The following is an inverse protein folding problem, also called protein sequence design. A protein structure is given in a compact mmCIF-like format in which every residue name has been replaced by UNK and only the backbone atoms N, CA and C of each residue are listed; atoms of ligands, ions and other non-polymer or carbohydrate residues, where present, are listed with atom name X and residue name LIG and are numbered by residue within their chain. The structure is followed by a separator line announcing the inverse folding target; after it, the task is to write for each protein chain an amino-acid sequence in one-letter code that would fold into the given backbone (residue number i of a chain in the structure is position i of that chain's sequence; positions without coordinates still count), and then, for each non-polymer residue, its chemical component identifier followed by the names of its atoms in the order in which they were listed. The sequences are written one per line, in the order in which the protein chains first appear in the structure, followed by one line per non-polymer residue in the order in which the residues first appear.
data_IF_133307325883
#
_entry.id   IF_133307325883
#
_cell.length_a   1.000
_cell.length_b   1.000
_cell.length_c   1.000
_cell.angle_alpha   90.00
_cell.angle_beta   90.00
_cell.angle_gamma   90.00
#
_symmetry.space_group_name_H-M   'P 1'
#
loop_
_entity.id
_entity.type
_entity.pdbx_description
1 polymer ?
#
# COMPACT_ATOMS: atom_id res chain seq x y z
N UNK A 1 -0.56 -2.22 -22.96
CA UNK A 1 -0.64 -2.36 -21.59
C UNK A 1 -1.17 -1.67 -20.61
N UNK A 2 -2.45 -2.17 -20.34
CA UNK A 2 -3.07 -1.03 -19.18
C UNK A 2 -2.20 -0.91 -18.29
N UNK A 3 -1.44 0.39 -17.69
CA UNK A 3 -0.51 0.13 -16.22
C UNK A 3 -1.64 1.10 -15.61
N UNK A 4 -2.45 1.70 -15.66
CA UNK A 4 -3.77 2.05 -14.98
C UNK A 4 -4.26 1.20 -14.13
N UNK A 5 -4.79 0.69 -14.72
CA UNK A 5 -5.76 -0.39 -13.74
C UNK A 5 -4.97 -1.74 -13.54
N UNK A 6 -3.66 -2.15 -14.20
CA UNK A 6 -2.75 -3.22 -13.01
C UNK A 6 -1.89 -2.88 -12.25
N UNK A 7 -1.35 -1.86 -12.39
CA UNK A 7 -0.75 -1.30 -11.58
C UNK A 7 -0.96 -0.29 -10.46
N UNK A 8 -1.57 1.13 -10.91
CA UNK A 8 -1.58 1.84 -10.46
C UNK A 8 -2.77 1.82 -9.26
N UNK A 9 -4.09 1.38 -9.82
CA UNK A 9 -5.45 1.32 -9.28
C UNK A 9 -4.59 -0.06 -7.44
N UNK A 10 -4.39 -1.04 -7.78
CA UNK A 10 -3.88 -1.96 -6.71
C UNK A 10 -3.38 -1.08 -5.80
N UNK A 11 -2.52 -0.31 -6.43
CA UNK A 11 -1.40 0.27 -5.23
C UNK A 11 -1.57 1.05 -4.87
N UNK A 12 -2.99 1.65 -4.82
CA UNK A 12 -3.65 3.20 -3.90
C UNK A 12 -5.10 2.41 -3.47
N UNK A 13 -5.50 1.10 -3.73
CA UNK A 13 -6.45 0.45 -3.28
C UNK A 13 -5.81 0.45 -1.52
N UNK A 14 -6.74 0.58 -0.35
CA UNK A 14 -6.50 0.48 0.41
C UNK A 14 -6.78 -0.87 1.21
N UNK A 15 -8.25 -1.38 0.74
CA UNK A 15 -9.09 -2.80 0.93
C UNK A 15 -9.90 -2.51 -0.43
N UNK A 16 -9.71 -4.17 -1.55
CA UNK A 16 -10.55 -4.42 -2.21
C UNK A 16 -10.80 -3.81 -3.25
N UNK A 17 -10.38 -4.35 -4.64
CA UNK A 17 -10.78 -3.95 -5.68
C UNK A 17 -12.36 -4.24 -5.53
N UNK A 18 -13.28 -3.40 -6.61
CA UNK A 18 -15.00 -3.98 -7.10
C UNK A 18 -14.28 -4.96 -8.50
N UNK A 19 -15.06 -6.24 -8.23
CA UNK A 19 -15.11 -7.00 -9.18
C UNK A 19 -15.02 -5.93 -10.44
N UNK A 20 -14.41 -6.35 -11.58
CA UNK A 20 -14.75 -5.82 -12.66
C UNK A 20 -14.95 -7.07 -13.64
N UNK A 21 -15.78 -7.04 -14.76
CA UNK A 21 -15.92 -8.33 -16.03
C UNK A 21 -15.76 -7.65 -17.06
N UNK A 22 -14.14 -8.20 -17.50
CA UNK A 22 -13.68 -8.08 -18.76
C UNK A 22 -13.74 -8.95 -20.16
N UNK A 23 -14.50 -8.39 -21.04
CA UNK A 23 -14.41 -9.05 -22.05
C UNK A 23 -13.39 -10.32 -23.11
N UNK A 24 -13.40 -10.67 -24.09
CA UNK A 24 -12.79 -12.15 -24.66
C UNK A 24 -11.50 -11.73 -25.19
N UNK A 25 -10.69 -13.18 -24.78
CA UNK A 25 -9.00 -12.69 -25.01
C UNK A 25 -8.15 -12.89 -26.36
N UNK A 26 -7.49 -12.23 -26.27
CA UNK A 26 -6.58 -12.37 -27.06
C UNK A 26 -5.02 -13.74 -26.39
N UNK A 27 -4.27 -13.56 -27.39
CA UNK A 27 -2.83 -14.05 -27.12
C UNK A 27 -2.05 -13.94 -25.82
N UNK A 28 -2.28 -12.94 -25.19
CA UNK A 28 -1.79 -12.55 -23.36
C UNK A 28 -2.14 -13.69 -22.61
N UNK A 29 -3.21 -15.28 -22.33
CA UNK A 29 -4.09 -15.72 -21.69
C UNK A 29 -2.86 -16.48 -21.14
N UNK A 30 -2.05 -16.87 -21.91
CA UNK A 30 -0.92 -18.05 -21.29
C UNK A 30 0.01 -17.76 -20.02
N UNK A 31 0.51 -16.58 -20.42
CA UNK A 31 1.46 -15.67 -18.98
C UNK A 31 0.66 -15.11 -18.07
N UNK A 32 -0.32 -15.06 -17.95
CA UNK A 32 -1.65 -14.77 -16.90
C UNK A 32 -1.82 -16.03 -15.76
N UNK A 33 -2.31 -16.77 -16.92
CA UNK A 33 -2.91 -18.20 -16.33
C UNK A 33 -1.52 -19.13 -15.80
N UNK A 34 0.12 -18.77 -15.76
CA UNK A 34 1.14 -19.13 -14.80
C UNK A 34 1.34 -18.07 -14.08
N UNK A 35 1.08 -17.31 -13.94
CA UNK A 35 0.34 -16.57 -12.08
C UNK A 35 -0.31 -17.16 -11.67
N UNK A 36 -1.50 -16.92 -12.31
CA UNK A 36 -2.79 -17.54 -11.63
C UNK A 36 -2.44 -18.70 -11.26
N UNK A 37 -1.90 -19.40 -11.61
CA UNK A 37 -1.80 -21.32 -11.30
C UNK A 37 -0.82 -21.18 -10.01
N UNK A 38 -0.55 -19.80 -9.32
CA UNK A 38 0.54 -19.76 -8.39
C UNK A 38 0.06 -19.00 -7.48
N UNK A 39 -1.38 -18.83 -7.89
CA UNK A 39 -2.54 -17.31 -6.19
C UNK A 39 -3.50 -18.67 -6.09
N UNK A 40 -3.05 -19.50 -5.09
CA UNK A 40 -3.90 -20.64 -4.83
C UNK A 40 -5.37 -20.00 -4.05
N UNK A 41 -5.14 -19.27 -2.83
CA UNK A 41 -5.96 -19.13 -1.89
C UNK A 41 -5.77 -17.67 -1.81
N UNK A 42 -7.21 -16.83 -1.66
CA UNK A 42 -6.55 -15.34 -1.14
C UNK A 42 -6.87 -15.38 0.49
N UNK A 43 -5.62 -14.61 0.35
CA UNK A 43 -4.83 -14.43 1.85
C UNK A 43 -5.86 -13.97 2.79
N UNK A 44 -5.61 -14.08 3.89
CA UNK A 44 -6.06 -13.30 5.66
C UNK A 44 -5.00 -12.75 5.80
N UNK A 45 -5.03 -11.23 6.65
CA UNK A 45 -4.54 -10.64 7.26
C UNK A 45 -4.28 -11.60 8.39
N UNK A 46 -3.13 -11.51 8.61
CA UNK A 46 -1.88 -12.15 9.92
C UNK A 46 -1.70 -11.23 11.12
N UNK A 47 -2.63 -12.19 12.08
CA UNK A 47 -2.43 -11.02 13.70
C UNK A 47 -1.14 -10.84 13.83
N UNK A 48 -0.15 -11.77 13.90
CA UNK A 48 1.49 -11.99 13.99
C UNK A 48 2.69 -10.88 13.04
N UNK A 49 1.54 -10.27 12.01
CA UNK A 49 2.44 -9.63 11.22
C UNK A 49 2.82 -7.90 11.92
N UNK A 50 1.69 -7.67 12.46
CA UNK A 50 1.72 -5.92 13.23
C UNK A 50 2.51 -6.64 14.50
N UNK A 51 2.61 -7.77 15.14
CA UNK A 51 3.04 -7.92 16.87
C UNK A 51 5.03 -8.11 15.77
N UNK A 52 5.05 -8.62 15.10
CA UNK A 52 6.44 -8.92 14.62
C UNK A 52 7.16 -7.64 14.37
N UNK A 53 6.44 -6.94 13.14
CA UNK A 53 6.40 -5.34 12.83
C UNK A 53 7.17 -4.29 13.86
N UNK A 54 6.20 -4.89 15.02
CA UNK A 54 6.38 -3.47 16.06
C UNK A 54 7.48 -4.11 16.88
N UNK A 55 8.00 -5.46 17.21
CA UNK A 55 8.81 -5.75 17.75
C UNK A 55 10.18 -5.58 17.11
N UNK A 56 10.38 -5.65 15.74
CA UNK A 56 11.55 -5.40 15.08
C UNK A 56 11.48 -3.70 15.11
N UNK A 57 10.81 -3.26 15.07
CA UNK A 57 11.13 -1.34 14.99
C UNK A 57 11.14 -0.68 16.16
N UNK A 58 10.99 -2.04 17.91
CA UNK A 58 11.75 -1.34 19.30
C UNK A 58 10.11 -0.52 19.30
N UNK A 59 9.01 -0.96 19.08
CA UNK A 59 7.68 -0.28 18.96
C UNK A 59 7.61 1.35 19.05
N UNK A 60 8.49 1.73 17.89
CA UNK A 60 8.40 2.80 17.51
C UNK A 60 8.34 3.51 16.09
N UNK A 61 7.77 4.41 16.05
CA UNK A 61 7.78 5.31 14.38
C UNK A 61 9.07 4.90 13.60
N UNK A 62 8.88 4.50 12.77
CA UNK A 62 10.71 4.25 11.75
C UNK A 62 10.82 5.99 11.13
N UNK A 63 9.87 6.68 11.35
CA UNK A 63 9.75 8.23 11.09
C UNK A 63 10.33 8.82 11.79
N UNK A 64 9.60 8.82 12.80
CA UNK A 64 9.69 10.01 14.00
C UNK A 64 10.60 9.56 15.20
N UNK A 65 10.59 8.40 15.39
CA UNK A 65 11.45 7.39 16.72
C UNK A 65 10.80 7.51 17.81
N UNK A 66 9.17 8.19 17.81
CA UNK A 66 7.87 8.14 18.80
C UNK A 66 7.75 7.00 18.99
N UNK A 67 7.53 6.10 21.17
CA UNK A 67 7.38 5.13 21.06
C UNK A 67 5.86 4.72 20.82
N UNK A 68 5.38 3.82 20.78
CA UNK A 68 3.52 3.24 20.78
C UNK A 68 3.39 3.77 22.44
N UNK A 69 2.25 4.29 22.26
CA UNK A 69 1.41 4.87 23.70
C UNK A 69 1.52 3.79 24.57
N UNK A 70 0.80 2.31 24.65
CA UNK A 70 1.19 1.00 25.29
C UNK A 70 2.17 0.70 25.71
N UNK A 71 3.28 0.46 25.02
CA UNK A 71 4.03 0.19 25.48
C UNK A 71 5.52 1.28 26.39
N UNK A 72 5.32 2.37 26.08
CA UNK A 72 5.56 3.25 26.56
C UNK A 72 4.79 3.52 28.13
N UNK A 73 3.69 3.23 28.44
CA UNK A 73 2.92 2.93 29.20
C UNK A 73 3.55 2.08 30.19
N UNK A 74 3.92 0.76 29.46
CA UNK A 74 4.58 -0.67 30.33
C UNK A 74 5.55 -0.55 31.20
N UNK A 75 6.78 0.60 29.98
CA UNK A 75 7.97 1.16 30.63
C UNK A 75 7.67 2.24 31.48
N UNK A 76 6.19 2.54 32.36
CA UNK A 76 6.62 3.84 33.17
C UNK A 76 6.66 4.71 33.04
N UNK A 77 6.12 5.38 31.66
CA UNK A 77 6.04 6.81 30.99
C UNK A 77 7.69 7.25 31.28
N UNK A 78 8.22 7.48 30.52
CA UNK A 78 9.63 7.34 30.28
C UNK A 78 9.74 8.98 30.08
N UNK A 79 10.24 10.36 30.53
CA UNK A 79 9.76 11.31 30.26
C UNK A 79 10.83 11.79 29.05
N UNK A 80 12.12 10.88 29.33
CA UNK A 80 12.75 11.19 27.53
C UNK A 80 12.43 10.40 26.21
N UNK A 81 11.09 9.87 26.25
CA UNK A 81 10.87 9.18 25.29
C UNK A 81 9.33 9.77 24.83
N UNK A 82 9.02 10.63 23.43
CA UNK A 82 7.90 10.91 23.29
C UNK A 82 7.32 9.53 22.56
N UNK A 83 6.01 9.66 23.15
CA UNK A 83 5.01 8.80 22.81
C UNK A 83 3.89 9.16 21.69
N UNK A 84 3.38 8.38 21.06
CA UNK A 84 2.46 7.94 19.95
C UNK A 84 1.53 6.97 19.61
N UNK A 85 0.33 7.24 18.80
CA UNK A 85 -0.76 6.17 18.20
C UNK A 85 0.38 5.79 17.56
N UNK A 86 0.66 4.43 16.71
CA UNK A 86 1.52 3.56 15.67
C UNK A 86 0.68 2.51 15.29
N UNK A 87 0.65 2.56 13.87
CA UNK A 87 -0.03 1.16 12.89
C UNK A 87 1.63 0.80 11.92
N UNK A 88 1.11 -0.27 11.83
CA UNK A 88 1.91 -0.98 10.31
C UNK A 88 1.72 -0.97 9.34
N UNK A 89 2.43 0.06 8.49
CA UNK A 89 2.44 0.29 7.00
C UNK A 89 2.37 -1.29 6.31
N UNK A 90 1.76 -1.56 4.96
CA UNK A 90 2.54 -2.16 4.17
C UNK A 90 3.22 -1.32 3.13
N UNK A 91 4.10 -1.95 2.38
CA UNK A 91 4.89 -1.53 1.73
C UNK A 91 4.33 -1.43 -0.01
N UNK A 92 4.26 -2.60 0.04
CA UNK A 92 3.01 -2.74 -1.30
C UNK A 92 1.62 -3.36 -0.75
N UNK A 93 0.51 -2.52 -1.24
CA UNK A 93 -0.65 -2.77 -0.50
C UNK A 93 -1.18 -4.38 -0.62
N UNK A 94 -1.94 -4.98 0.86
CA UNK A 94 -2.45 -6.12 0.93
C UNK A 94 -3.45 -6.57 -0.13
N UNK A 95 -4.17 -5.55 -1.20
CA UNK A 95 -4.89 -6.05 -1.81
C UNK A 95 -4.47 -6.16 -3.06
N UNK A 96 -3.26 -6.78 -3.33
CA UNK A 96 -2.08 -7.52 -4.56
C UNK A 96 -2.90 -9.28 -3.95
N UNK A 97 -3.07 -9.33 -2.75
CA UNK A 97 -3.43 -10.47 -2.23
C UNK A 97 -4.51 -11.23 -2.13
N UNK A 98 -5.51 -10.13 -2.16
CA UNK A 98 -6.94 -10.37 -1.67
C UNK A 98 -8.19 -10.18 -2.80
N UNK A 99 -8.84 -11.26 -2.96
CA UNK A 99 -9.62 -11.56 -4.14
C UNK A 99 -10.76 -12.53 -3.82
N UNK A 100 -12.10 -12.50 -4.02
CA UNK A 100 -13.24 -13.28 -3.65
C UNK A 100 -14.00 -14.41 -4.78
N UNK A 101 -13.63 -14.27 -5.96
CA UNK A 101 -14.21 -14.83 -7.10
C UNK A 101 -12.37 -15.02 -8.14
N UNK A 102 -13.16 -16.17 -8.94
CA UNK A 102 -11.96 -16.55 -9.88
C UNK A 102 -11.77 -15.31 -10.96
N UNK A 103 -12.49 -14.32 -11.58
CA UNK A 103 -12.37 -13.20 -11.93
C UNK A 103 -11.60 -12.32 -11.31
N UNK A 104 -11.49 -11.98 -10.18
CA UNK A 104 -10.97 -11.64 -9.55
C UNK A 104 -9.37 -12.10 -9.21
N UNK A 105 -9.05 -13.45 -9.25
CA UNK A 105 -8.21 -13.77 -8.83
C UNK A 105 -7.15 -13.77 -10.34
N UNK A 106 -7.79 -13.60 -11.74
CA UNK A 106 -7.40 -13.55 -12.79
C UNK A 106 -6.59 -11.70 -12.88
N UNK A 107 -7.68 -10.97 -12.45
CA UNK A 107 -6.99 -9.30 -12.37
C UNK A 107 -6.13 -9.27 -11.16
N UNK A 108 -5.88 -10.37 -9.83
CA UNK A 108 -4.67 -10.17 -9.06
C UNK A 108 -3.81 -10.56 -10.24
N UNK A 109 -3.73 -11.92 -10.68
CA UNK A 109 -2.68 -12.05 -11.56
C UNK A 109 -2.04 -11.52 -12.09
N UNK A 110 -2.83 -10.71 -12.91
CA UNK A 110 -2.66 -9.56 -13.73
C UNK A 110 -2.10 -8.50 -13.31
N UNK A 111 -2.28 -8.10 -12.01
CA UNK A 111 -1.74 -6.88 -11.70
C UNK A 111 -0.35 -7.37 -11.11
N UNK A 112 -0.48 -8.73 -10.52
CA UNK A 112 0.98 -9.16 -10.16
C UNK A 112 1.99 -9.25 -11.33
N UNK A 113 1.82 -10.23 -12.58
CA UNK A 113 2.53 -9.93 -13.80
C UNK A 113 2.88 -8.06 -13.93
N UNK A 114 2.33 -7.35 -13.71
CA UNK A 114 2.78 -6.49 -14.12
C UNK A 114 3.93 -5.28 -13.42
N UNK A 115 3.15 -5.63 -12.00
CA UNK A 115 4.10 -5.38 -10.90
C UNK A 115 6.17 -5.93 -11.29
N UNK A 116 5.80 -7.11 -11.41
CA UNK A 116 6.87 -7.91 -11.91
C UNK A 116 7.40 -7.27 -12.46
N UNK A 117 6.95 -6.86 -13.83
CA UNK A 117 7.27 -6.89 -15.45
C UNK A 117 7.99 -5.22 -14.93
N UNK A 118 7.37 -4.48 -14.49
CA UNK A 118 7.96 -2.98 -13.83
C UNK A 118 8.85 -2.72 -13.19
N UNK A 119 8.65 -3.36 -11.81
CA UNK A 119 9.55 -3.43 -10.71
C UNK A 119 9.85 -5.27 -10.42
N UNK A 120 11.18 -5.68 -11.39
CA UNK A 120 11.49 -7.10 -11.31
C UNK A 120 12.54 -7.25 -10.00
N UNK A 121 13.00 -6.50 -9.41
CA UNK A 121 13.48 -6.13 -8.02
C UNK A 121 12.39 -6.99 -6.76
N UNK A 122 10.89 -6.53 -7.07
CA UNK A 122 10.00 -7.10 -5.50
C UNK A 122 10.05 -8.34 -6.08
N UNK A 123 10.52 -9.29 -7.46
CA UNK A 123 10.04 -10.62 -7.71
C UNK A 123 11.15 -11.31 -6.92
N UNK A 124 12.24 -10.89 -7.60
CA UNK A 124 13.96 -11.32 -6.85
C UNK A 124 14.05 -11.39 -5.41
N UNK A 125 13.37 -10.37 -4.95
CA UNK A 125 13.04 -9.88 -3.11
C UNK A 125 12.53 -11.14 -2.75
N UNK A 126 11.25 -11.88 -4.10
CA UNK A 126 10.83 -12.89 -3.34
C UNK A 126 9.43 -12.41 -2.75
N UNK A 127 8.84 -11.65 -2.63
CA UNK A 127 7.42 -11.18 -2.69
C UNK A 127 6.21 -12.05 -3.62
N UNK A 128 5.53 -12.82 -3.08
CA UNK A 128 4.04 -12.79 -3.63
C UNK A 128 3.09 -12.38 -2.84
N UNK A 129 1.85 -13.45 -2.97
CA UNK A 129 0.19 -13.52 -2.47
C UNK A 129 0.89 -13.70 -1.02
N UNK A 130 0.83 -14.99 -1.19
CA UNK A 130 1.38 -15.47 0.44
C UNK A 130 2.54 -15.09 0.91
N UNK A 131 2.91 -14.37 0.65
CA UNK A 131 4.50 -13.69 1.42
C UNK A 131 3.93 -11.95 1.52
N UNK A 132 2.83 -11.27 1.46
CA UNK A 132 2.45 -10.07 1.42
C UNK A 132 2.30 -9.49 2.91
N UNK A 133 2.20 -10.67 3.79
CA UNK A 133 2.01 -9.92 5.39
C UNK A 133 3.41 -10.83 6.34
N UNK A 134 4.17 -10.20 5.36
CA UNK A 134 5.31 -10.76 6.19
C UNK A 134 6.29 -9.38 6.77
N UNK A 135 6.74 -9.51 7.74
CA UNK A 135 7.95 -8.20 8.29
C UNK A 135 8.61 -7.53 7.21
N UNK A 136 9.20 -8.34 5.97
CA UNK A 136 9.97 -7.46 5.02
C UNK A 136 9.35 -6.60 4.65
N UNK A 137 7.80 -6.60 4.72
CA UNK A 137 7.38 -5.29 3.76
C UNK A 137 6.37 -4.14 4.54
N UNK A 138 6.81 -4.72 6.05
CA UNK A 138 5.80 -3.62 7.09
C UNK A 138 6.82 -2.80 7.78
N UNK A 139 6.06 -1.51 7.62
CA UNK A 139 6.75 -0.27 8.69
C UNK A 139 5.96 0.14 9.70
N UNK A 140 6.55 0.34 10.92
CA UNK A 140 5.81 0.74 11.87
C UNK A 140 5.73 2.50 11.88
N UNK A 141 4.66 3.28 11.40
CA UNK A 141 4.54 4.25 11.55
C UNK A 141 3.52 5.32 12.52
N UNK A 142 3.66 6.54 12.76
CA UNK A 142 2.69 7.06 13.52
C UNK A 142 1.42 7.81 12.51
N UNK A 143 0.22 7.71 13.05
CA UNK A 143 -1.00 7.68 12.09
C UNK A 143 -0.88 8.76 10.49
N UNK A 144 -0.37 9.97 10.89
CA UNK A 144 -0.29 10.72 9.94
C UNK A 144 1.11 10.78 9.02
N UNK A 145 2.11 9.72 9.13
CA UNK A 145 3.03 9.53 8.25
C UNK A 145 2.35 8.23 7.71
N UNK A 146 1.48 7.28 8.56
CA UNK A 146 0.79 6.43 7.50
C UNK A 146 0.08 6.45 6.62
N UNK A 147 -0.42 7.59 6.88
CA UNK A 147 -1.93 7.83 6.06
C UNK A 147 -0.85 8.78 4.64
N UNK A 148 0.14 9.43 5.18
CA UNK A 148 0.82 10.50 4.03
C UNK A 148 1.66 9.03 2.76
N UNK A 149 1.84 8.08 3.64
CA UNK A 149 2.69 7.18 3.11
C UNK A 149 1.96 5.98 1.95
N UNK A 150 1.01 5.91 2.42
CA UNK A 150 0.22 5.49 1.68
C UNK A 150 -0.88 6.11 0.64
N UNK A 151 -0.83 6.95 0.60
CA UNK A 151 -1.67 8.50 -0.15
C UNK A 151 -0.54 8.88 -1.44
N UNK A 152 0.78 8.57 -1.06
CA UNK A 152 1.97 8.79 -1.85
C UNK A 152 2.40 10.05 -1.95
N UNK A 153 1.97 10.84 -0.49
CA UNK A 153 2.28 11.97 -0.14
C UNK A 153 3.83 11.77 0.48
N UNK A 154 4.32 10.75 1.01
CA UNK A 154 5.68 10.69 1.79
C UNK A 154 6.36 9.33 1.01
N UNK A 155 7.67 9.03 0.92
CA UNK A 155 8.17 8.03 0.12
C UNK A 155 9.45 7.78 0.78
N UNK A 156 10.48 6.80 1.15
CA UNK A 156 11.57 6.58 1.35
C UNK A 156 12.34 6.08 0.09
N UNK A 157 12.99 6.86 -0.81
CA UNK A 157 14.13 6.99 -1.61
C UNK A 157 15.61 5.99 -1.05
N UNK A 158 16.10 4.80 -2.20
CA UNK A 158 16.84 3.85 -1.41
C UNK A 158 18.41 4.73 -1.44
N UNK A 159 19.41 5.01 -0.44
CA UNK A 159 20.60 5.66 -0.63
C UNK A 159 21.17 4.81 -1.29
N UNK A 160 22.14 5.19 -2.34
CA UNK A 160 23.43 4.05 -3.07
C UNK A 160 24.42 3.66 -2.13
N UNK A 161 24.59 2.47 -2.45
CA UNK A 161 25.58 1.59 -1.68
C UNK A 161 25.20 1.53 0.14
N UNK A 162 24.30 1.92 0.62
CA UNK A 162 23.61 2.15 1.52
C UNK A 162 22.54 0.96 2.07
N UNK A 163 22.70 -0.36 2.43
CA UNK A 163 21.36 -1.05 2.02
C UNK A 163 20.19 -0.55 2.84
N UNK A 164 20.23 -0.26 4.42
CA UNK A 164 19.13 -0.06 5.32
C UNK A 164 18.59 1.70 5.38
N UNK A 165 19.33 2.45 4.45
CA UNK A 165 19.35 3.52 5.06
C UNK A 165 18.57 4.96 3.55
N UNK A 166 17.40 5.83 4.06
CA UNK A 166 16.65 5.88 2.89
C UNK A 166 16.68 7.50 2.55
N UNK A 167 16.36 8.52 2.07
CA UNK A 167 16.39 9.72 2.01
C UNK A 167 14.63 10.07 2.31
N UNK A 168 14.26 10.71 2.82
CA UNK A 168 12.81 11.11 3.00
C UNK A 168 12.64 12.18 1.56
N UNK A 169 11.16 11.32 1.18
CA UNK A 169 10.74 12.54 0.50
C UNK A 169 9.24 12.94 0.94
N UNK A 170 8.96 13.66 0.60
CA UNK A 170 7.37 14.59 0.72
C UNK A 170 6.91 15.28 -0.15
N UNK A 171 5.86 15.33 -0.95
CA UNK A 171 5.49 15.76 -1.75
C UNK A 171 3.93 16.95 -1.85
N UNK A 172 3.42 17.28 -2.36
CA UNK A 172 1.91 18.18 -2.57
C UNK A 172 0.99 17.28 -1.76
N UNK A 173 0.60 17.81 -0.68
CA UNK A 173 -0.49 17.68 0.16
C UNK A 173 0.06 16.86 1.23
N UNK A 174 1.61 16.61 1.26
CA UNK A 174 1.93 15.78 2.48
C UNK A 174 1.69 16.56 3.66
N UNK A 175 0.87 16.26 5.45
CA UNK A 175 0.51 17.05 6.39
C UNK A 175 1.68 17.67 6.82
N UNK A 176 1.53 18.80 7.29
CA UNK A 176 1.97 19.17 8.33
C UNK A 176 3.12 18.74 9.53
N UNK A 177 1.57 18.11 10.26
CA UNK A 177 2.48 17.07 11.44
C UNK A 177 4.03 16.02 10.55
N UNK A 178 3.59 15.37 9.62
CA UNK A 178 4.33 14.80 9.09
C UNK A 178 6.08 15.47 8.75
N UNK A 179 5.71 16.88 8.14
CA UNK A 179 6.78 17.35 8.43
C UNK A 179 7.35 17.83 8.97
N UNK A 180 6.71 18.17 10.36
CA UNK A 180 6.86 18.26 11.42
C UNK A 180 7.85 18.01 11.99
N UNK A 181 7.54 16.67 11.72
CA UNK A 181 8.36 15.59 12.70
C UNK A 181 8.99 14.91 11.82
N UNK A 182 9.81 15.49 10.57
CA UNK A 182 10.97 14.63 9.62
C UNK A 182 11.97 14.73 10.57
N UNK A 183 13.02 13.70 10.15
CA UNK A 183 14.56 13.99 10.59
C UNK A 183 15.13 14.64 10.16
N UNK A 184 15.62 15.81 10.50
CA UNK A 184 16.17 16.79 10.51
C UNK A 184 17.60 16.60 9.68
N UNK A 185 17.93 15.23 9.45
CA UNK A 185 18.95 14.88 8.41
C UNK A 185 18.08 14.81 7.01
N UNK A 186 16.96 14.65 6.83
CA UNK A 186 16.26 14.39 5.88
C UNK A 186 16.35 12.79 4.91
N UNK A 187 17.07 11.86 6.55
CA UNK A 187 17.27 10.29 6.46
C UNK A 187 16.78 9.65 7.44
N UNK A 188 16.14 8.38 6.90
CA UNK A 188 16.02 7.59 8.17
C UNK A 188 16.69 6.12 7.81
N UNK A 189 17.53 5.67 8.73
CA UNK A 189 17.44 4.42 8.89
C UNK A 189 17.25 3.35 9.61
N UNK A 190 16.93 2.25 8.76
CA UNK A 190 15.75 1.01 9.39
C UNK A 190 16.66 0.11 10.50
N UNK A 191 16.58 -0.14 11.21
CA UNK A 191 16.97 -0.86 12.81
C UNK A 191 15.92 -2.07 13.40
N UNK A 192 17.15 -3.33 13.44
CA UNK A 192 16.20 -3.89 14.27
C UNK A 192 16.16 -3.59 15.89
N UNK A 193 15.60 -3.75 16.79
CA UNK A 193 15.14 -3.67 18.29
C UNK A 193 16.58 -4.71 18.69
N UNK A 194 17.27 -4.78 19.58
CA UNK A 194 18.02 -5.58 20.05
C UNK A 194 17.59 -7.09 20.60
N UNK A 195 16.56 -6.94 20.86
CA UNK A 195 15.49 -8.30 21.46
C UNK A 195 14.91 -9.16 19.89
N UNK A 196 14.99 -8.29 18.61
CA UNK A 196 14.58 -8.46 17.24
C UNK A 196 15.68 -9.34 16.18
N UNK A 197 16.35 -9.75 16.41
CA UNK A 197 17.93 -9.96 15.12
C UNK A 197 17.12 -11.15 14.63
N UNK A 198 15.99 -12.02 15.05
CA UNK A 198 15.42 -12.62 14.24
C UNK A 198 14.12 -12.57 13.24
N UNK A 199 13.65 -11.31 13.09
CA UNK A 199 13.19 -10.58 12.56
C UNK A 199 13.59 -9.67 11.17
N UNK A 200 12.87 -10.18 9.95
CA UNK A 200 13.47 -9.19 8.59
C UNK A 200 13.52 -7.94 8.73
N UNK A 201 14.06 -7.31 8.24
CA UNK A 201 13.73 -5.36 7.98
C UNK A 201 13.30 -5.38 6.85
N UNK A 202 12.77 -4.28 6.39
CA UNK A 202 12.01 -4.13 4.89
C UNK A 202 13.09 -4.22 3.79
N UNK A 203 12.21 -5.05 2.93
CA UNK A 203 13.14 -5.25 1.92
C UNK A 203 13.29 -3.98 0.74
N UNK A 204 14.62 -3.43 0.26
CA UNK A 204 14.97 -2.38 -0.21
C UNK A 204 14.09 -1.82 -1.71
N UNK A 205 14.26 -3.49 -2.59
CA UNK A 205 13.35 -3.56 -3.49
C UNK A 205 12.20 -3.13 -3.55
N UNK A 206 11.65 -3.60 -2.49
CA UNK A 206 10.14 -2.97 -2.00
C UNK A 206 9.80 -1.65 -1.96
N UNK A 207 10.53 -0.78 -1.06
CA UNK A 207 10.69 0.64 -1.23
C UNK A 207 11.36 1.50 -2.30
N UNK A 208 12.08 0.79 -3.23
CA UNK A 208 12.18 1.36 -4.15
C UNK A 208 11.28 1.32 -5.58
N UNK A 209 10.43 0.22 -5.28
CA UNK A 209 9.43 0.13 -5.99
C UNK A 209 8.24 1.51 -5.77
N UNK A 210 8.07 1.32 -4.18
CA UNK A 210 6.81 2.29 -3.55
C UNK A 210 7.30 3.32 -3.80
N UNK A 211 8.96 3.90 -3.33
CA UNK A 211 9.29 5.63 -3.77
C UNK A 211 9.10 6.07 -5.81
N UNK A 212 9.27 4.55 -6.56
CA UNK A 212 9.04 4.87 -8.01
C UNK A 212 7.68 5.39 -8.40
N UNK A 213 6.90 4.60 -7.46
CA UNK A 213 5.40 5.12 -8.15
C UNK A 213 4.99 6.30 -7.09
N UNK A 214 5.39 6.16 -6.18
CA UNK A 214 4.97 7.45 -5.89
C UNK A 214 5.42 9.01 -6.48
N UNK A 215 6.91 8.87 -7.44
CA UNK A 215 7.26 10.15 -8.16
C UNK A 215 6.58 10.14 -9.46
N UNK A 216 5.37 8.75 -10.17
CA UNK A 216 5.04 8.96 -11.16
C UNK A 216 4.15 9.35 -10.60
N UNK A 217 3.11 8.94 -9.73
CA UNK A 217 2.12 9.36 -9.41
C UNK A 217 2.11 11.03 -9.09
N UNK A 218 2.96 11.42 -8.38
CA UNK A 218 3.21 13.20 -8.39
C UNK A 218 3.93 14.14 -9.40
N UNK A 219 3.99 12.92 -10.66
CA UNK A 219 4.56 13.91 -11.52
C UNK A 219 3.37 13.88 -12.94
N UNK A 220 2.54 13.02 -12.41
CA UNK A 220 1.52 12.43 -13.70
C UNK A 220 0.18 13.14 -13.13
N UNK A 221 0.16 13.55 -12.18
CA UNK A 221 -1.36 13.78 -11.50
C UNK A 221 -2.28 12.75 -11.34
N UNK A 222 -1.41 11.29 -11.72
CA UNK A 222 -2.90 10.07 -11.94
C UNK A 222 -3.08 9.75 -10.33
N UNK A 223 -2.40 10.00 -9.57
CA UNK A 223 -2.62 9.48 -7.84
C UNK A 223 -3.97 10.77 -7.56
N UNK A 224 -4.30 11.67 -8.20
CA UNK A 224 -5.18 12.38 -7.47
C UNK A 224 -7.01 12.08 -8.88
N UNK A 225 -6.28 11.63 -9.51
CA UNK A 225 -7.25 11.18 -10.57
C UNK A 225 -7.95 10.07 -9.60
N UNK A 226 -7.07 8.86 -9.05
CA UNK A 226 -7.69 7.77 -8.71
C UNK A 226 -8.49 8.26 -7.47
N UNK A 227 -7.59 8.98 -6.77
CA UNK A 227 -8.44 9.29 -5.19
C UNK A 227 -9.49 9.85 -5.67
N UNK A 228 -9.76 10.93 -6.05
CA UNK A 228 -11.45 11.16 -6.50
C UNK A 228 -12.53 10.48 -6.80
N UNK A 229 -11.62 9.16 -7.76
CA UNK A 229 -12.97 8.11 -8.47
C UNK A 229 -13.41 7.28 -7.63
N UNK A 230 -11.95 6.49 -6.68
CA UNK A 230 -12.46 6.23 -5.01
C UNK A 230 -13.78 7.33 -4.19
N UNK A 231 -13.29 8.13 -3.36
CA UNK A 231 -13.97 9.25 -2.96
C UNK A 231 -15.46 9.00 -3.57
N UNK A 232 -15.72 9.45 -5.03
CA UNK A 232 -17.04 9.45 -5.72
C UNK A 232 -17.80 8.38 -5.31
N UNK A 233 -16.65 6.85 -5.31
CA UNK A 233 -17.64 5.73 -5.60
C UNK A 233 -18.34 5.67 -4.01
N UNK A 234 -17.41 5.46 -3.05
CA UNK A 234 -17.65 5.78 -1.41
C UNK A 234 -18.97 6.44 -0.70
N UNK A 235 -18.76 7.93 -1.75
CA UNK A 235 -20.07 8.78 -1.22
C UNK A 235 -21.12 7.99 -1.98
N UNK A 236 -20.89 7.75 -3.34
CA UNK A 236 -22.33 6.91 -3.99
C UNK A 236 -23.07 5.95 -3.25
N UNK A 237 -21.78 4.81 -2.81
CA UNK A 237 -22.13 3.98 -1.72
C UNK A 237 -23.18 4.28 -0.49
N UNK A 238 -22.69 5.28 0.08
CA UNK A 238 -23.49 5.63 1.27
C UNK A 238 -24.93 6.62 0.98
N UNK A 239 -24.64 6.69 -0.55
CA UNK A 239 -26.47 7.29 -0.46
C UNK A 239 -27.23 5.60 -1.59
N UNK A 240 -26.75 5.06 -1.18
CA UNK A 240 -26.97 3.53 -2.38
C UNK A 240 -28.61 3.25 -1.94
N UNK A 241 -28.87 3.80 -0.48
CA UNK A 241 -30.14 3.42 -0.13
C UNK A 241 -31.34 4.65 -0.43
N UNK A 242 -30.49 5.57 -1.73
CA UNK A 242 -31.63 6.05 -2.48
C UNK A 242 -31.86 5.84 -3.35
N UNK A 243 -31.77 4.92 -4.13
CA UNK A 243 -32.85 4.29 -5.04
C UNK A 243 -34.70 4.82 -4.93
N UNK A 244 -34.45 6.25 -5.78
CA UNK A 244 -35.64 6.91 -5.41
C UNK A 244 -37.01 5.83 -6.32
N UNK A 245 -37.97 5.92 -5.28
CA UNK A 245 -39.07 5.00 -5.90
C UNK A 245 -39.87 5.82 -7.46
N UNK A 246 -39.19 6.99 -7.21
CA UNK A 246 -39.90 8.41 -8.43
C UNK A 246 -38.91 7.89 -9.60
N UNK A 247 -37.79 7.45 -9.79
CA UNK A 247 -37.17 7.00 -10.78
C UNK A 247 -36.53 8.04 -11.54
N UNK A 248 -36.03 8.90 -10.82
CA UNK A 248 -35.06 10.13 -10.56
C UNK A 248 -33.54 10.05 -10.40
N UNK A 249 -33.30 8.86 -9.80
CA UNK A 249 -31.92 8.53 -10.05
C UNK A 249 -30.71 8.61 -10.60
N UNK A 250 -29.82 9.44 -10.82
CA UNK A 250 -29.60 8.99 -11.51
C UNK A 250 -28.24 7.75 -12.02
N UNK A 251 -28.98 6.93 -12.54
CA UNK A 251 -28.29 5.52 -12.93
C UNK A 251 -26.88 5.77 -13.63
N UNK A 252 -27.10 6.66 -14.44
CA UNK A 252 -25.47 6.76 -15.48
C UNK A 252 -24.33 7.27 -14.27
N UNK A 253 -24.43 7.97 -13.45
CA UNK A 253 -23.46 8.33 -12.21
C UNK A 253 -23.10 7.04 -11.79
N UNK A 254 -23.64 6.03 -11.45
CA UNK A 254 -23.59 4.76 -10.21
C UNK A 254 -22.68 4.30 -11.41
N UNK A 255 -23.15 4.05 -12.32
CA UNK A 255 -22.65 3.39 -13.59
C UNK A 255 -20.61 3.62 -13.89
N UNK A 256 -20.96 5.11 -14.01
CA UNK A 256 -20.18 6.00 -14.76
C UNK A 256 -18.83 5.35 -13.51
N UNK A 257 -19.00 5.91 -12.05
CA UNK A 257 -18.26 5.36 -11.09
C UNK A 257 -17.67 3.69 -10.64
N UNK A 258 -18.79 3.09 -10.98
CA UNK A 258 -18.98 1.68 -10.71
C UNK A 258 -17.72 1.41 -11.69
N UNK A 259 -17.99 1.24 -12.76
CA UNK A 259 -17.24 0.90 -14.09
C UNK A 259 -15.97 2.10 -14.48
N UNK A 260 -15.57 2.70 -13.66
CA UNK A 260 -14.84 3.85 -14.15
C UNK A 260 -13.20 3.63 -15.14
N UNK A 261 -12.80 2.16 -14.42
CA UNK A 261 -11.30 1.64 -14.77
C UNK A 261 -11.83 1.01 -16.32
N UNK A 262 -13.01 0.85 -16.52
CA UNK A 262 -13.25 0.46 -18.17
C UNK A 262 -13.41 1.53 -19.19
N UNK A 263 -13.50 2.50 -17.99
CA UNK A 263 -14.26 3.67 -19.31
C UNK A 263 -13.05 4.40 -19.70
N UNK A 264 -11.72 4.47 -19.06
CA UNK A 264 -10.60 4.79 -19.24
C UNK A 264 -9.63 4.33 -19.80
N UNK A 265 -9.61 3.10 -19.68
CA UNK A 265 -9.15 1.87 -20.34
C UNK A 265 -8.27 1.31 -21.11
#
# INVERSE_FOLDING_TARGET
MNLYNRLAIPMKALSEPSSMIESPPSKRVRQVDVVASHLDESQTRDDMFKVSCLRRDGYRCIFSGFMQIAHWLQLNEPDNIKATHVEVAHIIPFSYASWRTTESRHEAASAWRVLYSCFPGVRRAGLSAETIDCESIGLTMQLECQADFGDFKLAFKPVENENNKYQVKTYRGCSALTRMWSPASGFIELKQADDATDLKLPDRDYLDCHWRITEIFNASGMGEVIDKHFQEWEDLKGTCHELREDGTTNVDRFLRAGLWADVIG
#
